data_IF_582920567503
#
_entry.id   IF_582920567503
#
_cell.length_a   1.000
_cell.length_b   1.000
_cell.length_c   1.000
_cell.angle_alpha   90.00
_cell.angle_beta   90.00
_cell.angle_gamma   90.00
#
_symmetry.space_group_name_H-M   'P 1'
#
loop_
_entity.id
_entity.type
_entity.pdbx_description
1 polymer ?
#
# COMPACT_ATOMS: atom_id res chain seq x y z
N UNK A 1 -17.56 -14.85 6.25
CA UNK A 1 -16.71 -13.64 5.67
C UNK A 1 -15.79 -13.58 6.90
N UNK A 2 -14.40 -14.09 6.85
CA UNK A 2 -13.63 -13.87 7.62
C UNK A 2 -13.57 -12.24 8.10
N UNK A 3 -13.67 -12.22 9.47
CA UNK A 3 -13.60 -10.99 9.98
C UNK A 3 -12.13 -10.55 10.66
N UNK A 4 -11.31 -10.86 9.67
CA UNK A 4 -9.37 -10.48 10.12
C UNK A 4 -9.72 -9.52 9.97
N UNK A 5 -10.11 -8.56 8.63
CA UNK A 5 -9.91 -6.98 8.44
C UNK A 5 -11.30 -6.42 8.69
N UNK A 6 -11.65 -5.91 9.19
CA UNK A 6 -12.76 -5.13 9.62
C UNK A 6 -12.56 -3.81 9.00
N UNK A 7 -12.16 -3.57 7.95
CA UNK A 7 -12.47 -1.94 6.66
C UNK A 7 -13.80 -1.00 6.97
N UNK A 8 -14.71 -1.85 6.99
CA UNK A 8 -16.01 -0.75 6.99
C UNK A 8 -15.77 -0.23 8.55
N UNK A 9 -15.10 -0.86 10.07
CA UNK A 9 -15.35 -0.19 11.15
C UNK A 9 -14.53 0.82 11.32
N UNK A 10 -13.55 1.06 10.39
CA UNK A 10 -12.09 2.46 10.65
C UNK A 10 -12.02 3.45 9.81
N UNK A 11 -13.45 3.92 8.53
CA UNK A 11 -13.38 4.46 7.73
C UNK A 11 -14.35 5.68 9.04
N UNK A 12 -14.36 6.58 8.72
CA UNK A 12 -15.44 7.47 9.46
C UNK A 12 -16.17 8.01 8.22
N UNK A 13 -17.65 8.08 8.99
CA UNK A 13 -18.91 8.40 8.43
C UNK A 13 -18.82 9.75 8.09
N UNK A 14 -19.04 10.43 7.16
CA UNK A 14 -19.05 11.56 6.91
C UNK A 14 -20.32 12.77 7.87
N UNK A 15 -19.87 13.63 8.25
CA UNK A 15 -20.57 14.57 9.00
C UNK A 15 -21.02 15.71 7.08
N UNK A 16 -22.62 15.76 7.28
CA UNK A 16 -23.28 15.96 5.82
C UNK A 16 -22.71 17.43 5.43
N UNK A 17 -22.13 17.50 4.20
CA UNK A 17 -21.18 18.43 3.79
C UNK A 17 -22.71 19.33 2.90
N UNK A 18 -22.95 20.74 3.03
CA UNK A 18 -23.97 21.58 2.41
C UNK A 18 -23.62 21.61 0.73
N UNK A 19 -24.54 21.09 -0.06
CA UNK A 19 -24.98 20.99 -1.37
C UNK A 19 -24.43 21.96 -1.88
N UNK A 20 -24.43 21.56 -2.98
CA UNK A 20 -23.81 21.70 -4.33
C UNK A 20 -22.49 21.76 -5.52
N UNK A 21 -22.48 20.92 -5.84
CA UNK A 21 -21.64 20.19 -7.03
C UNK A 21 -21.84 18.99 -8.23
N UNK A 22 -22.04 18.60 -9.09
CA UNK A 22 -22.44 17.71 -9.78
C UNK A 22 -22.16 16.44 -9.56
N UNK A 23 -22.72 14.96 -9.93
CA UNK A 23 -22.84 13.72 -9.15
C UNK A 23 -21.89 13.10 -9.98
N UNK A 24 -20.77 12.78 -9.17
CA UNK A 24 -20.02 11.20 -9.06
C UNK A 24 -20.84 10.52 -8.00
N UNK A 25 -20.81 9.28 -7.63
CA UNK A 25 -21.40 8.03 -6.84
C UNK A 25 -20.83 8.28 -6.14
N UNK A 26 -20.63 9.19 -4.86
CA UNK A 26 -19.35 9.42 -3.65
C UNK A 26 -20.09 8.36 -2.92
N UNK A 27 -19.20 7.18 -2.38
CA UNK A 27 -19.41 6.34 -1.73
C UNK A 27 -20.23 7.16 -0.19
N UNK A 28 -21.25 6.19 0.66
CA UNK A 28 -21.42 6.54 1.90
C UNK A 28 -20.00 7.15 3.17
N UNK A 29 -18.73 6.51 2.84
CA UNK A 29 -17.66 6.72 3.36
C UNK A 29 -16.71 7.48 3.07
N UNK A 30 -17.35 8.52 2.40
CA UNK A 30 -16.01 9.24 1.78
C UNK A 30 -15.62 8.97 0.39
N UNK A 31 -14.53 9.20 0.03
CA UNK A 31 -13.38 9.59 -1.27
C UNK A 31 -13.27 8.21 -1.88
N UNK A 32 -13.91 6.84 -1.28
CA UNK A 32 -13.57 5.56 -1.84
C UNK A 32 -14.99 5.45 -2.98
N UNK A 33 -13.54 4.88 -3.90
CA UNK A 33 -14.16 4.49 -5.10
C UNK A 33 -15.13 2.70 -4.73
N UNK A 34 -16.17 2.77 -6.31
CA UNK A 34 -16.75 1.43 -5.45
C UNK A 34 -15.82 0.44 -5.90
N UNK A 35 -16.34 -0.69 -5.00
CA UNK A 35 -15.70 -1.99 -4.36
C UNK A 35 -15.10 -2.72 -5.58
N UNK A 36 -14.18 -3.49 -6.26
CA UNK A 36 -13.71 -4.02 -7.38
C UNK A 36 -14.70 -5.52 -7.19
N UNK A 37 -14.71 -5.71 -8.31
CA UNK A 37 -15.32 -7.44 -8.59
C UNK A 37 -14.70 -8.36 -8.12
N UNK A 38 -14.85 -9.50 -7.76
CA UNK A 38 -14.26 -10.68 -7.87
C UNK A 38 -13.35 -10.89 -9.28
N UNK A 39 -14.03 -10.49 -10.27
CA UNK A 39 -13.53 -11.17 -11.76
C UNK A 39 -12.10 -9.60 -12.15
N UNK A 40 -12.68 -8.93 -11.54
CA UNK A 40 -11.03 -7.59 -11.58
C UNK A 40 -10.10 -7.92 -10.89
N UNK A 41 -10.47 -8.12 -9.84
CA UNK A 41 -9.28 -8.79 -8.86
C UNK A 41 -8.74 -9.55 -8.85
N UNK A 42 -9.41 -10.46 -10.03
CA UNK A 42 -8.40 -11.90 -10.54
C UNK A 42 -7.88 -11.84 -11.45
N UNK A 43 -8.24 -10.62 -12.37
CA UNK A 43 -7.64 -10.19 -13.69
C UNK A 43 -6.45 -9.47 -13.14
N UNK A 44 -6.50 -9.00 -12.59
CA UNK A 44 -4.90 -8.07 -11.65
C UNK A 44 -4.00 -9.67 -11.12
N UNK A 45 -4.80 -10.07 -10.32
CA UNK A 45 -3.46 -11.10 -9.92
C UNK A 45 -2.84 -11.92 -11.02
N UNK A 46 -3.91 -12.42 -12.67
CA UNK A 46 -3.51 -12.97 -13.40
C UNK A 46 -2.03 -11.84 -14.35
N UNK A 47 -2.47 -10.72 -14.16
CA UNK A 47 -1.92 -9.85 -14.77
C UNK A 47 -0.12 -9.77 -14.25
N UNK A 48 -0.27 -9.73 -12.80
CA UNK A 48 0.76 -10.10 -11.83
C UNK A 48 1.50 -11.46 -12.07
N UNK A 49 0.86 -12.32 -12.34
CA UNK A 49 0.89 -13.75 -11.70
C UNK A 49 1.11 -14.27 -10.68
N UNK A 50 0.79 -13.28 -9.59
CA UNK A 50 0.87 -13.79 -7.76
C UNK A 50 -0.73 -13.44 -7.15
N UNK A 51 -1.00 -14.37 -6.50
CA UNK A 51 -2.08 -14.10 -5.76
C UNK A 51 -1.78 -12.74 -4.42
N UNK A 52 -3.01 -11.67 -4.50
CA UNK A 52 -2.56 -10.28 -3.97
C UNK A 52 -2.69 -10.74 -2.27
N UNK A 53 -1.65 -9.87 -1.31
CA UNK A 53 -2.02 -10.16 0.39
C UNK A 53 -3.23 -10.14 0.53
N UNK A 54 -3.73 -10.92 1.45
CA UNK A 54 -5.49 -11.31 1.70
C UNK A 54 -6.06 -9.86 2.39
N UNK A 55 -5.17 -8.70 2.71
CA UNK A 55 -5.74 -7.85 3.67
C UNK A 55 -5.89 -6.79 2.41
N UNK A 56 -5.15 -6.58 1.45
CA UNK A 56 -4.92 -5.68 0.69
C UNK A 56 -5.95 -6.08 -0.77
N UNK A 57 -6.51 -7.47 -1.30
CA UNK A 57 -7.33 -8.00 -1.53
C UNK A 57 -8.61 -7.93 -1.66
N UNK A 58 -9.02 -8.01 0.44
CA UNK A 58 -10.28 -7.49 0.77
C UNK A 58 -10.32 -6.16 0.90
N UNK A 59 -9.38 -5.06 0.97
CA UNK A 59 -9.47 -3.47 0.10
C UNK A 59 -10.28 -3.90 -0.96
N UNK A 60 -9.74 -3.86 -1.76
CA UNK A 60 -10.17 -3.85 -3.46
C UNK A 60 -11.53 -3.89 -3.51
N UNK A 61 -11.86 -5.18 -3.09
CA UNK A 61 -13.31 -5.88 -2.45
C UNK A 61 -14.01 -4.73 -1.43
N UNK A 62 -13.65 -4.28 -1.22
CA UNK A 62 -14.33 -3.18 -0.31
C UNK A 62 -14.72 -1.53 -0.79
N UNK A 63 -13.06 -1.39 -1.58
CA UNK A 63 -13.17 -0.69 -2.21
C UNK A 63 -12.25 -0.09 -3.36
N UNK A 64 -12.39 -0.10 -4.68
CA UNK A 64 -11.59 -0.07 -5.64
C UNK A 64 -10.73 1.28 -5.86
N UNK A 65 -9.42 1.19 -4.62
CA UNK A 65 -9.24 2.68 -4.51
C UNK A 65 -9.28 3.46 -3.77
N UNK A 66 -9.05 4.46 -3.16
CA UNK A 66 -9.37 5.56 -2.24
C UNK A 66 -8.59 7.14 -2.63
N UNK A 67 -9.33 7.83 -2.52
CA UNK A 67 -9.14 9.71 -2.76
C UNK A 67 -9.03 10.15 -4.06
N UNK A 68 -9.12 10.64 -3.91
CA UNK A 68 -9.63 11.68 -5.32
C UNK A 68 -8.44 12.91 -5.52
N UNK A 69 -7.86 12.59 -4.65
CA UNK A 69 -7.15 14.56 -4.51
C UNK A 69 -5.44 14.15 -3.88
N UNK A 70 -4.11 15.14 -4.63
CA UNK A 70 -3.29 14.65 -4.51
C UNK A 70 -2.26 14.30 -3.21
N UNK A 71 -3.44 14.75 -1.98
CA UNK A 71 -3.20 14.73 -0.69
C UNK A 71 -3.34 13.24 0.09
N UNK A 72 -3.40 12.07 -0.63
CA UNK A 72 -3.88 10.50 -0.09
C UNK A 72 -4.81 9.70 -1.38
N UNK A 73 -3.93 9.48 -2.01
CA UNK A 73 -4.50 8.01 -2.90
C UNK A 73 -3.92 6.85 -3.22
N UNK A 74 -4.91 5.74 -2.90
CA UNK A 74 -4.76 4.21 -3.16
C UNK A 74 -5.61 3.74 -4.48
N UNK A 75 -4.30 3.05 -5.32
CA UNK A 75 -4.67 3.14 -6.50
C UNK A 75 -5.27 2.32 -6.89
N UNK A 76 -6.36 2.16 -8.04
CA UNK A 76 -7.44 1.20 -8.62
C UNK A 76 -6.80 0.35 -8.88
N UNK A 77 -7.53 -1.03 -9.46
CA UNK A 77 -7.02 -2.23 -9.86
C UNK A 77 -6.35 -2.13 -11.07
N UNK A 78 -6.86 -1.26 -11.91
CA UNK A 78 -6.38 -1.15 -13.40
C UNK A 78 -4.95 -0.31 -13.51
N UNK A 79 -4.52 0.86 -12.10
CA UNK A 79 -3.21 1.10 -11.90
C UNK A 79 -2.37 0.94 -11.68
N UNK A 80 -2.54 -0.71 -10.41
CA UNK A 80 -1.70 -1.15 -9.85
C UNK A 80 -0.58 -1.88 -10.50
N UNK A 81 0.27 -2.10 -10.14
CA UNK A 81 1.36 -2.70 -10.96
C UNK A 81 2.80 -2.78 -10.52
N UNK A 82 3.60 -3.24 -10.93
CA UNK A 82 5.13 -3.69 -10.36
C UNK A 82 5.60 -2.15 -10.95
N UNK A 83 6.45 -1.52 -9.41
CA UNK A 83 7.04 -0.23 -9.41
C UNK A 83 8.24 0.03 -10.68
N UNK A 84 8.69 -0.72 -10.74
CA UNK A 84 9.80 -0.90 -12.56
C UNK A 84 8.99 -0.36 -13.40
N UNK A 85 7.64 -0.59 -13.66
CA UNK A 85 7.14 -0.85 -14.85
C UNK A 85 6.25 0.26 -14.66
N UNK A 86 5.72 0.98 -13.43
CA UNK A 86 4.76 2.01 -13.39
C UNK A 86 5.10 3.20 -13.32
N UNK A 87 6.41 3.07 -11.98
CA UNK A 87 7.28 4.23 -12.04
C UNK A 87 8.27 4.18 -11.79
N UNK A 88 9.12 4.13 -13.06
CA UNK A 88 10.39 3.44 -12.80
C UNK A 88 11.64 4.79 -12.45
N UNK A 89 11.44 6.14 -12.27
CA UNK A 89 12.23 7.10 -11.77
C UNK A 89 12.41 6.70 -10.10
N UNK A 90 11.00 6.59 -9.54
CA UNK A 90 10.63 6.40 -7.59
C UNK A 90 11.49 4.84 -7.89
N UNK A 91 11.33 3.75 -8.75
CA UNK A 91 12.16 2.25 -8.27
C UNK A 91 13.58 2.74 -8.33
N UNK A 92 14.13 3.13 -9.72
CA UNK A 92 15.46 3.63 -9.56
C UNK A 92 16.04 4.59 -8.68
N UNK A 93 15.51 5.33 -7.84
CA UNK A 93 16.18 6.28 -6.75
C UNK A 93 16.33 5.71 -5.66
N UNK A 94 14.94 4.74 -5.45
CA UNK A 94 15.05 3.78 -4.00
C UNK A 94 15.56 2.72 -4.00
N UNK A 95 16.10 2.19 -5.32
CA UNK A 95 16.87 0.74 -4.97
C UNK A 95 17.80 1.61 -4.88
N UNK A 96 18.54 0.36 -3.92
CA UNK A 96 20.02 0.31 -3.35
C UNK A 96 20.72 1.12 -4.19
N UNK A 97 22.23 1.31 -4.27
CA UNK A 97 22.97 1.46 -5.42
C UNK A 97 23.58 -0.09 -5.81
N UNK A 98 24.04 -0.11 -6.65
CA UNK A 98 24.66 -1.66 -7.26
C UNK A 98 25.87 -1.50 -7.47
N UNK A 99 26.63 -1.68 -6.52
CA UNK A 99 28.04 -1.59 -6.32
C UNK A 99 28.19 -3.60 -6.08
N UNK A 100 29.43 -4.07 -6.90
CA UNK A 100 29.37 -5.58 -7.57
C UNK A 100 29.42 -6.16 -6.28
N UNK A 101 29.15 -5.61 -4.85
CA UNK A 101 29.17 -6.10 -3.63
C UNK A 101 27.98 -5.50 -2.71
N UNK A 102 26.98 -5.68 -3.31
CA UNK A 102 26.28 -5.79 -2.62
C UNK A 102 25.83 -5.93 -1.18
N UNK A 103 26.03 -5.07 0.26
CA UNK A 103 25.67 -6.05 1.64
C UNK A 103 24.15 -5.72 1.40
N UNK A 104 23.17 -7.21 0.71
CA UNK A 104 22.06 -7.05 1.53
C UNK A 104 21.88 -6.97 3.30
N UNK A 105 20.73 -6.54 3.41
CA UNK A 105 20.64 -5.77 4.87
C UNK A 105 20.31 -7.31 5.44
N UNK A 106 21.24 -7.69 6.38
CA UNK A 106 20.90 -8.97 7.11
C UNK A 106 19.48 -8.67 7.93
N UNK A 107 19.43 -10.45 7.99
CA UNK A 107 17.59 -10.54 8.43
C UNK A 107 17.75 -10.10 9.91
N UNK A 108 18.92 -10.18 10.62
CA UNK A 108 18.66 -9.65 12.45
C UNK A 108 18.39 -7.89 12.14
N UNK A 109 18.84 -7.56 11.10
CA UNK A 109 18.42 -6.24 10.79
C UNK A 109 16.92 -5.58 10.48
N UNK A 110 16.91 -6.57 9.23
CA UNK A 110 15.77 -6.11 8.85
C UNK A 110 14.64 -6.75 9.40
N UNK A 111 13.80 -7.89 9.71
CA UNK A 111 12.97 -8.52 10.22
C UNK A 111 12.40 -7.98 11.62
N UNK A 112 13.55 -6.55 12.14
CA UNK A 112 12.93 -5.70 13.03
C UNK A 112 11.14 -4.47 12.21
N UNK A 113 10.25 -5.00 13.13
CA UNK A 113 9.25 -3.97 13.01
C UNK A 113 8.84 -3.53 13.87
N UNK A 114 7.84 -2.46 13.74
CA UNK A 114 7.39 -1.43 15.15
C UNK A 114 8.35 -0.26 15.09
N UNK A 115 8.19 -0.04 16.54
CA UNK A 115 9.17 1.41 16.97
C UNK A 115 10.77 0.55 17.35
N UNK A 116 11.13 -0.14 17.66
CA UNK A 116 12.36 -0.54 17.24
C UNK A 116 13.20 -0.94 15.65
N UNK A 117 12.49 -0.70 14.70
CA UNK A 117 12.60 -0.46 13.46
C UNK A 117 13.44 0.84 12.85
N UNK A 118 14.85 0.42 11.97
CA UNK A 118 15.19 1.68 11.81
C UNK A 118 14.97 1.22 10.04
N UNK A 119 14.32 2.73 9.70
CA UNK A 119 14.25 3.00 8.50
C UNK A 119 15.07 2.39 7.36
N UNK A 120 16.57 3.20 7.52
CA UNK A 120 17.50 2.53 7.09
C UNK A 120 17.43 1.07 6.29
N UNK A 121 17.38 -0.10 7.45
CA UNK A 121 17.70 -1.49 6.91
C UNK A 121 16.51 -2.05 5.81
N UNK A 122 16.25 -1.45 5.05
CA UNK A 122 15.78 -2.22 3.70
C UNK A 122 16.23 -2.24 2.84
N UNK A 123 15.67 -3.56 1.82
CA UNK A 123 16.84 -3.96 1.11
C UNK A 123 16.61 -3.56 -0.05
N UNK A 124 16.83 -2.57 -1.04
CA UNK A 124 16.61 -1.76 -2.17
C UNK A 124 16.97 -2.78 -3.23
N UNK A 125 17.35 -3.60 -3.37
CA UNK A 125 17.22 -4.94 -4.29
C UNK A 125 16.05 -5.17 -4.53
N UNK A 126 15.19 -5.24 -3.85
CA UNK A 126 13.71 -5.44 -3.69
C UNK A 126 12.62 -4.56 -4.27
N UNK A 127 12.70 -3.32 -4.14
CA UNK A 127 12.29 -2.03 -4.57
C UNK A 127 11.63 -2.32 -5.79
N UNK A 128 12.30 -2.65 -7.07
CA UNK A 128 11.52 -2.71 -8.41
C UNK A 128 10.83 -3.60 -8.77
N UNK A 129 10.44 -4.68 -7.49
CA UNK A 129 9.59 -5.41 -7.48
C UNK A 129 8.16 -5.55 -6.78
N UNK A 130 8.85 -4.96 -5.69
CA UNK A 130 7.28 -4.57 -5.24
C UNK A 130 6.19 -3.50 -5.94
N UNK A 131 5.09 -4.05 -5.59
CA UNK A 131 3.78 -3.59 -6.04
C UNK A 131 3.33 -2.21 -5.62
N UNK A 132 3.14 -1.14 -6.91
CA UNK A 132 2.56 0.06 -6.21
C UNK A 132 1.42 -0.30 -5.86
N UNK A 133 0.74 0.32 -4.73
CA UNK A 133 -0.32 0.30 -4.21
C UNK A 133 -0.97 1.35 -3.82
N UNK A 134 -0.41 2.68 -3.78
CA UNK A 134 -0.78 4.01 -3.55
C UNK A 134 0.37 4.96 -3.40
N UNK A 135 -0.35 6.14 -3.63
CA UNK A 135 0.65 7.23 -3.04
C UNK A 135 0.30 7.80 -1.69
N UNK A 136 1.37 8.52 -1.00
CA UNK A 136 0.82 8.95 0.40
C UNK A 136 1.84 10.19 0.50
N UNK A 137 0.84 11.43 0.53
CA UNK A 137 1.72 12.64 0.28
C UNK A 137 3.03 12.50 -0.84
N UNK A 138 3.73 13.02 -0.33
CA UNK A 138 5.14 12.90 -1.61
C UNK A 138 5.51 11.69 -1.61
N UNK A 139 5.08 10.42 -0.98
CA UNK A 139 5.74 8.83 -0.62
C UNK A 139 4.95 7.97 -1.28
N UNK A 140 5.12 6.50 -1.34
CA UNK A 140 4.50 5.82 -1.93
C UNK A 140 4.26 4.32 -0.85
N UNK A 141 3.07 3.81 -1.13
CA UNK A 141 2.50 2.91 -0.71
C UNK A 141 2.96 1.32 -1.53
N UNK A 142 3.99 0.52 -0.78
CA UNK A 142 4.40 -0.32 -1.59
C UNK A 142 3.93 -2.03 -1.11
N UNK A 143 3.76 -3.28 -1.93
CA UNK A 143 3.66 -4.42 -1.58
C UNK A 143 4.73 -5.18 -1.57
N UNK A 144 5.53 -5.45 -0.95
CA UNK A 144 6.50 -6.40 -1.08
C UNK A 144 6.84 -8.37 -1.51
N UNK A 145 6.41 -8.70 -2.45
CA UNK A 145 6.24 -9.76 -2.55
C UNK A 145 7.30 -10.90 -2.12
N UNK A 146 8.55 -10.40 -2.02
CA UNK A 146 9.69 -11.15 -1.85
C UNK A 146 9.65 -11.79 0.06
N UNK A 147 8.98 -11.47 0.67
CA UNK A 147 8.71 -11.23 2.19
C UNK A 147 7.11 -11.66 2.16
N UNK A 148 7.21 -12.58 2.73
CA UNK A 148 5.48 -13.02 2.71
C UNK A 148 5.44 -14.04 4.42
N UNK A 149 4.26 -13.57 4.79
CA UNK A 149 4.15 -14.33 6.34
C UNK A 149 3.04 -15.51 5.83
N UNK A 150 3.05 -16.33 6.64
CA UNK A 150 2.11 -17.67 6.48
C UNK A 150 0.97 -17.83 6.34
N UNK A 151 0.42 -16.48 6.68
CA UNK A 151 -1.30 -16.15 6.23
C UNK A 151 -1.11 -15.59 5.08
N UNK A 152 -0.03 -15.69 4.28
CA UNK A 152 -0.10 -14.87 2.58
C UNK A 152 -0.07 -13.58 2.43
N UNK A 153 0.35 -13.11 3.88
CA UNK A 153 0.53 -11.35 3.81
C UNK A 153 1.69 -11.32 3.03
N UNK A 154 1.72 -9.74 2.22
CA UNK A 154 3.34 -9.40 2.03
C UNK A 154 3.31 -8.48 2.80
N UNK A 155 4.92 -8.32 3.07
CA UNK A 155 5.21 -7.04 3.80
C UNK A 155 4.86 -5.81 3.08
N UNK A 156 4.64 -4.60 4.08
CA UNK A 156 3.86 -3.59 3.01
C UNK A 156 4.62 -2.49 3.76
N UNK A 157 5.25 -1.62 2.41
CA UNK A 157 6.67 -0.63 2.73
C UNK A 157 6.29 0.91 2.81
N UNK A 158 6.36 2.28 3.21
CA UNK A 158 6.14 3.05 3.13
C UNK A 158 7.62 3.90 2.44
N UNK A 159 7.62 4.46 1.52
CA UNK A 159 9.07 5.22 1.35
C UNK A 159 8.47 6.72 1.06
N UNK A 160 9.30 7.67 1.63
CA UNK A 160 9.26 9.00 1.14
C UNK A 160 10.33 10.00 1.74
N UNK A 161 10.49 10.96 0.64
CA UNK A 161 11.86 11.43 0.78
C UNK A 161 12.00 12.10 2.07
N UNK A 162 11.65 12.21 3.51
CA UNK A 162 12.04 12.63 4.23
C UNK A 162 12.15 11.58 5.58
N UNK A 163 11.96 10.08 4.70
CA UNK A 163 12.17 9.09 5.66
C UNK A 163 13.82 8.25 5.24
N UNK A 164 14.96 8.04 5.94
CA UNK A 164 16.09 7.89 4.90
C UNK A 164 16.05 6.25 4.32
N UNK A 165 14.80 5.68 4.47
CA UNK A 165 14.47 4.52 4.10
C UNK A 165 13.19 4.32 3.77
N UNK A 166 12.71 2.71 3.83
CA UNK A 166 11.43 2.02 4.03
C UNK A 166 10.99 1.88 5.94
N UNK A 167 9.60 2.52 6.09
CA UNK A 167 8.95 2.18 7.29
C UNK A 167 7.95 1.09 6.62
N UNK A 168 8.45 0.08 7.17
CA UNK A 168 8.04 -1.21 6.89
C UNK A 168 6.92 -1.65 7.93
N UNK A 169 6.03 -2.66 7.13
CA UNK A 169 4.85 -3.43 8.13
C UNK A 169 4.72 -4.97 7.76
N UNK A 170 4.03 -5.28 8.25
CA UNK A 170 3.91 -6.80 8.50
C UNK A 170 2.78 -7.10 7.30
N UNK A 171 1.95 -6.48 7.24
CA UNK A 171 0.87 -6.64 6.08
C UNK A 171 0.51 -4.83 6.01
N UNK A 172 -0.44 -5.21 4.42
CA UNK A 172 -1.20 -3.84 3.73
C UNK A 172 -2.23 -3.22 4.46
N UNK A 173 -2.68 -3.84 5.80
CA UNK A 173 -3.55 -3.76 6.91
C UNK A 173 -2.84 -2.70 8.29
N UNK A 174 -1.59 -2.79 8.42
CA UNK A 174 -0.43 -2.43 9.13
C UNK A 174 -0.66 -1.13 9.01
N UNK A 175 -0.09 -1.02 7.59
CA UNK A 175 0.41 -0.05 7.11
C UNK A 175 -0.80 1.11 7.03
N UNK A 176 -1.93 0.39 6.35
CA UNK A 176 -3.06 1.33 6.49
C UNK A 176 -3.61 1.79 7.57
N UNK A 177 -3.74 1.29 8.48
CA UNK A 177 -4.12 1.63 10.07
C UNK A 177 -2.84 2.67 10.97
N UNK A 178 -1.68 2.46 10.21
CA UNK A 178 -0.99 2.93 10.94
C UNK A 178 -1.24 4.59 9.91
N UNK A 179 -1.39 4.65 8.89
CA UNK A 179 -1.68 5.72 8.40
C UNK A 179 -2.81 6.48 8.75
N UNK A 180 -3.97 5.90 8.94
CA UNK A 180 -5.53 6.46 9.05
C UNK A 180 -5.83 6.65 10.91
N UNK A 181 -4.34 6.39 11.62
CA UNK A 181 -4.22 6.55 12.87
C UNK A 181 -3.79 8.34 12.99
N UNK A 182 -2.76 8.25 11.73
CA UNK A 182 -1.76 9.97 11.43
C UNK A 182 -3.01 10.90 11.30
N UNK A 183 -3.56 10.68 10.08
CA UNK A 183 -4.48 11.40 9.38
C UNK A 183 -5.78 11.85 10.19
N UNK A 184 -6.44 10.73 11.11
CA UNK A 184 -7.35 11.13 12.03
C UNK A 184 -7.32 10.78 13.18
N UNK A 185 -6.78 11.57 14.32
CA UNK A 185 -6.03 12.07 15.18
C UNK A 185 -7.55 11.79 16.11
N UNK A 186 -7.95 10.43 16.92
CA UNK A 186 -9.08 10.78 17.68
C UNK A 186 -8.85 12.00 19.24
#
# INVERSE_FOLDING_TARGET
MSAQYAWSERFPARHPVTEGSDRLAVSPLGDLYSPATDAEVRELEERLGMELPPSYRQFLLFANGWGSDDDCCLLRVMEVGWLRDVDPPVAESWSAPKPENSWSVPDELYFMYGQEQDSIHYRGEYVPDTLLAGYWDDGVALLNPHVRTAEGEWEAWYLAPWLAGAKRYRSFWDLAMDELRLRYPR
#
